data_IF_679329165451
#
_entry.id   IF_679329165451
#
_cell.length_a   1.000
_cell.length_b   1.000
_cell.length_c   1.000
_cell.angle_alpha   90.00
_cell.angle_beta   90.00
_cell.angle_gamma   90.00
#
_symmetry.space_group_name_H-M   'P 1'
#
loop_
_entity.id
_entity.type
_entity.pdbx_description
1 polymer ?
#
# COMPACT_ATOMS: atom_id res chain seq x y z
N UNK A 1 17.04 3.95 13.87
CA UNK A 1 17.68 2.88 14.14
C UNK A 1 16.61 1.66 13.90
N UNK A 2 15.72 1.67 13.05
CA UNK A 2 15.50 0.50 12.45
C UNK A 2 15.06 0.76 10.75
N UNK A 3 14.73 1.84 10.67
CA UNK A 3 14.51 1.88 8.90
C UNK A 3 15.87 1.74 8.10
N UNK A 4 17.05 1.70 8.46
CA UNK A 4 17.93 1.53 7.35
C UNK A 4 17.79 0.14 6.65
N UNK A 5 17.69 -0.77 7.90
CA UNK A 5 17.92 -2.46 7.81
C UNK A 5 16.90 -2.75 6.60
N UNK A 6 15.18 -2.36 6.87
CA UNK A 6 14.43 -2.62 5.50
C UNK A 6 15.10 -2.04 4.18
N UNK A 7 15.58 -1.33 3.95
CA UNK A 7 15.96 -0.62 2.50
C UNK A 7 17.07 -1.59 2.78
N UNK A 8 17.72 -1.78 3.09
CA UNK A 8 19.44 -2.53 2.74
C UNK A 8 18.39 -4.05 2.18
N UNK A 9 17.72 -4.81 3.07
CA UNK A 9 17.82 -5.76 3.30
C UNK A 9 16.94 -6.11 1.45
N UNK A 10 15.60 -5.00 1.36
CA UNK A 10 15.24 -4.63 0.12
C UNK A 10 16.50 -4.87 -0.93
N UNK A 11 17.02 -3.60 -1.00
CA UNK A 11 18.29 -3.94 -1.69
C UNK A 11 18.85 -4.86 -2.10
N UNK A 12 19.44 -5.77 -1.22
CA UNK A 12 20.05 -7.15 -0.80
C UNK A 12 19.66 -8.09 -1.81
N UNK A 13 18.46 -8.11 -1.59
CA UNK A 13 17.35 -9.05 -2.26
C UNK A 13 17.05 -9.12 -3.55
N UNK A 14 16.46 -7.73 -3.81
CA UNK A 14 16.24 -7.44 -5.67
C UNK A 14 17.41 -7.84 -6.22
N UNK A 15 19.01 -7.42 -5.89
CA UNK A 15 20.18 -7.39 -6.16
C UNK A 15 20.65 -9.24 -6.31
N UNK A 16 20.22 -9.68 -5.65
CA UNK A 16 20.51 -11.16 -5.23
C UNK A 16 21.09 -11.75 -6.72
N UNK A 17 21.68 -12.49 -7.08
CA UNK A 17 22.16 -12.28 -8.60
C UNK A 17 21.16 -13.66 -9.26
N UNK A 18 20.45 -13.55 -10.18
CA UNK A 18 19.17 -14.41 -10.96
C UNK A 18 18.02 -14.33 -9.89
N UNK A 19 17.53 -13.84 -9.13
CA UNK A 19 16.29 -14.32 -8.41
C UNK A 19 15.22 -13.54 -9.20
N UNK A 20 15.52 -12.10 -9.85
CA UNK A 20 14.39 -11.64 -10.66
C UNK A 20 14.08 -13.19 -11.92
N UNK A 21 15.19 -13.07 -12.52
CA UNK A 21 14.94 -14.13 -13.79
C UNK A 21 14.51 -15.66 -13.20
N UNK A 22 14.96 -16.20 -12.15
CA UNK A 22 14.02 -17.10 -11.67
C UNK A 22 12.72 -17.47 -11.15
N UNK A 23 12.54 -16.42 -10.50
CA UNK A 23 11.21 -15.99 -9.90
C UNK A 23 10.25 -15.73 -11.74
N UNK A 24 10.53 -14.92 -12.70
CA UNK A 24 9.88 -14.62 -13.50
C UNK A 24 9.50 -15.92 -14.54
N UNK A 25 10.70 -17.19 -14.32
CA UNK A 25 10.86 -18.66 -15.19
C UNK A 25 9.68 -19.04 -14.76
N UNK A 26 9.39 -19.35 -13.02
CA UNK A 26 8.22 -20.02 -12.34
C UNK A 26 6.73 -20.01 -12.39
N UNK A 27 6.59 -18.46 -12.88
CA UNK A 27 5.36 -18.03 -13.32
C UNK A 27 4.14 -18.13 -12.53
N UNK A 28 4.51 -17.76 -11.87
CA UNK A 28 3.35 -17.43 -11.09
C UNK A 28 2.00 -16.83 -11.15
N UNK A 29 1.04 -17.12 -10.94
CA UNK A 29 -0.57 -16.63 -10.90
C UNK A 29 -0.71 -15.90 -10.14
N UNK A 30 -0.22 -15.55 -8.99
CA UNK A 30 -0.47 -14.40 -7.74
C UNK A 30 0.36 -14.13 -6.56
N UNK A 31 0.72 -13.33 -6.06
CA UNK A 31 1.43 -13.12 -5.33
C UNK A 31 0.96 -12.48 -3.72
N UNK A 32 1.57 -12.80 -2.87
CA UNK A 32 0.98 -12.00 -1.47
C UNK A 32 2.40 -11.63 -0.77
N UNK A 33 2.28 -10.85 0.04
CA UNK A 33 2.99 -9.67 0.60
C UNK A 33 2.67 -9.45 2.17
N UNK A 34 2.70 -9.38 3.25
CA UNK A 34 3.19 -8.51 4.60
C UNK A 34 3.26 -7.09 4.23
N UNK A 35 4.83 -7.11 3.73
CA UNK A 35 5.23 -6.22 3.70
C UNK A 35 4.92 -5.04 2.54
N UNK A 36 5.04 -4.25 2.40
CA UNK A 36 4.51 -2.92 0.84
C UNK A 36 5.44 -3.42 0.22
N UNK A 37 6.71 -3.35 0.33
CA UNK A 37 8.39 -3.58 -0.25
C UNK A 37 8.12 -4.49 -0.96
N UNK A 38 7.33 -5.33 -0.70
CA UNK A 38 7.25 -6.95 -2.06
C UNK A 38 6.41 -6.47 -3.24
N UNK A 39 5.66 -5.74 -2.62
CA UNK A 39 5.21 -5.38 -4.45
C UNK A 39 5.82 -4.85 -5.22
N UNK A 40 7.39 -4.27 -5.18
CA UNK A 40 7.80 -3.96 -6.13
C UNK A 40 8.47 -4.96 -6.63
N UNK A 41 8.88 -5.94 -5.81
CA UNK A 41 9.15 -6.95 -6.50
C UNK A 41 7.99 -7.98 -7.88
N UNK A 42 6.89 -7.70 -7.38
CA UNK A 42 5.78 -8.71 -8.03
C UNK A 42 5.98 -7.57 -9.15
N UNK A 43 5.89 -6.81 -9.17
CA UNK A 43 5.80 -5.63 -10.38
C UNK A 43 6.92 -6.22 -11.37
N UNK A 44 8.31 -6.20 -10.82
CA UNK A 44 9.28 -6.45 -11.88
C UNK A 44 9.39 -8.10 -12.01
N UNK A 45 8.56 -8.78 -11.92
CA UNK A 45 8.30 -10.23 -12.19
C UNK A 45 6.95 -10.45 -12.90
N UNK A 46 6.01 -9.25 -13.23
CA UNK A 46 5.10 -8.84 -14.18
C UNK A 46 3.80 -9.63 -13.36
N UNK A 47 3.50 -9.73 -12.06
CA UNK A 47 3.16 -10.16 -11.45
C UNK A 47 1.47 -9.02 -11.02
N UNK A 48 0.30 -9.43 -11.16
CA UNK A 48 -0.86 -8.42 -11.20
C UNK A 48 -1.57 -8.76 -9.69
N UNK A 49 -2.00 -10.19 -10.12
CA UNK A 49 -2.87 -10.23 -9.02
C UNK A 49 -2.33 -10.82 -7.38
N UNK A 50 -2.58 -9.46 -7.02
CA UNK A 50 -1.22 -9.21 -5.58
C UNK A 50 -2.32 -9.33 -4.44
N UNK A 51 -2.02 -9.58 -3.18
CA UNK A 51 -3.01 -9.35 -2.13
C UNK A 51 -2.06 -9.52 -1.04
N UNK A 52 -2.29 -8.04 0.08
CA UNK A 52 -1.40 -7.53 1.51
C UNK A 52 -2.00 -8.35 2.43
N UNK A 53 -1.25 -9.38 2.87
CA UNK A 53 -1.63 -9.75 4.09
C UNK A 53 -0.94 -8.74 5.39
N UNK A 54 -1.99 -8.08 5.84
CA UNK A 54 -1.45 -7.59 7.29
C UNK A 54 -2.72 -7.55 8.21
N UNK A 55 -2.39 -7.47 9.51
CA UNK A 55 -3.52 -7.40 10.42
C UNK A 55 -4.56 -6.48 10.32
N UNK A 56 -4.23 -5.50 9.74
CA UNK A 56 -5.66 -4.26 9.92
C UNK A 56 -6.38 -4.27 8.73
N UNK A 57 -7.56 -3.46 9.20
CA UNK A 57 -9.14 -4.03 8.32
C UNK A 57 -8.85 -3.21 7.21
N UNK A 58 -8.30 -1.91 7.05
CA UNK A 58 -8.06 -1.00 5.69
C UNK A 58 -7.46 0.16 6.38
N UNK A 59 -7.00 0.62 5.37
CA UNK A 59 -6.40 1.97 5.65
C UNK A 59 -6.20 3.03 4.57
N UNK A 60 -6.36 4.34 3.94
CA UNK A 60 -6.51 5.08 2.88
C UNK A 60 -5.18 4.93 2.41
N UNK A 61 -4.32 4.96 3.45
CA UNK A 61 -2.63 4.48 2.69
C UNK A 61 -2.82 3.05 1.73
N UNK A 62 -3.67 2.31 1.87
CA UNK A 62 -3.61 0.91 1.36
C UNK A 62 -4.14 0.42 -0.22
N UNK A 63 -5.14 1.72 -0.49
CA UNK A 63 -6.07 2.05 -1.73
C UNK A 63 -4.95 1.71 -3.17
N UNK A 64 -3.63 2.26 -3.16
CA UNK A 64 -3.77 2.48 -4.70
C UNK A 64 -2.46 1.04 -4.35
N UNK A 65 -2.34 -0.25 -3.75
CA UNK A 65 -1.46 -1.32 -3.67
C UNK A 65 -2.82 -2.68 -3.46
N UNK A 66 -3.86 -2.19 -2.83
CA UNK A 66 -5.02 -3.54 -2.66
C UNK A 66 -6.32 -2.99 -3.96
N UNK A 67 -6.20 -2.24 -4.53
CA UNK A 67 -7.17 -2.01 -5.44
C UNK A 67 -8.43 -1.52 -4.53
N UNK A 68 -8.55 -1.36 -3.02
CA UNK A 68 -9.82 -1.44 -2.27
C UNK A 68 -10.38 -0.28 -2.57
N UNK A 69 -10.87 0.45 -2.55
CA UNK A 69 -11.66 2.03 -2.02
C UNK A 69 -11.48 2.21 -0.62
N UNK A 70 -11.08 3.43 -0.29
CA UNK A 70 -11.48 3.92 1.20
C UNK A 70 -12.95 4.30 1.46
N UNK A 71 -13.58 4.08 2.37
CA UNK A 71 -14.63 4.34 3.03
C UNK A 71 -14.87 5.49 4.28
N UNK A 72 -14.24 6.63 3.76
CA UNK A 72 -14.01 7.84 4.47
C UNK A 72 -15.87 8.27 5.68
N UNK A 73 -16.64 7.89 5.32
CA UNK A 73 -17.75 7.70 5.92
C UNK A 73 -18.07 6.94 7.18
N UNK A 74 -16.98 6.01 7.68
CA UNK A 74 -16.87 5.64 8.96
C UNK A 74 -15.47 5.22 9.37
N UNK A 75 -14.07 4.88 8.22
CA UNK A 75 -13.06 5.01 8.80
C UNK A 75 -12.53 6.31 8.77
N UNK A 76 -11.97 6.63 9.56
CA UNK A 76 -11.04 8.00 9.72
C UNK A 76 -10.03 8.48 8.59
N UNK A 77 -9.87 9.52 7.96
CA UNK A 77 -9.06 9.74 7.10
C UNK A 77 -7.24 9.87 7.96
N UNK A 78 -6.30 9.58 7.64
CA UNK A 78 -5.25 10.06 7.72
C UNK A 78 -4.93 11.73 8.41
N UNK A 79 -5.35 12.54 7.78
CA UNK A 79 -5.39 13.56 8.23
C UNK A 79 -6.37 13.85 8.75
N UNK A 80 -7.50 12.68 9.45
CA UNK A 80 -8.72 13.23 10.63
C UNK A 80 -8.36 13.67 12.07
N UNK A 81 -8.61 13.99 12.78
CA UNK A 81 -8.65 14.00 14.15
C UNK A 81 -9.27 13.68 14.71
N UNK A 82 -10.76 12.83 13.64
CA UNK A 82 -11.95 11.77 14.20
C UNK A 82 -11.63 10.44 14.75
N UNK A 83 -12.37 10.25 15.17
CA UNK A 83 -12.88 8.47 15.79
C UNK A 83 -13.27 7.75 14.45
N UNK A 84 -13.81 6.56 14.80
CA UNK A 84 -14.31 5.68 14.02
C UNK A 84 -16.21 5.92 14.47
N UNK A 85 -16.42 7.02 15.25
CA UNK A 85 -17.56 7.44 15.76
C UNK A 85 -17.62 8.95 15.97
N UNK A 86 -18.10 9.03 14.34
CA UNK A 86 -18.32 10.43 13.84
C UNK A 86 -19.95 10.67 13.60
N UNK A 87 -20.21 11.99 13.63
CA UNK A 87 -21.73 12.58 13.35
C UNK A 87 -21.85 12.68 12.29
N UNK A 88 -22.94 12.98 11.42
CA UNK A 88 -22.59 13.60 10.08
C UNK A 88 -21.84 14.55 9.71
N UNK A 89 -22.09 15.89 10.44
CA UNK A 89 -20.85 16.65 9.95
C UNK A 89 -19.49 16.41 9.77
N UNK A 90 -18.96 15.57 11.16
CA UNK A 90 -18.00 15.49 11.17
C UNK A 90 -17.51 14.02 9.81
N UNK A 91 -18.29 13.37 9.43
CA UNK A 91 -18.40 12.38 8.15
C UNK A 91 -17.86 13.16 6.94
N UNK A 92 -18.75 14.33 6.50
CA UNK A 92 -18.28 15.47 5.54
C UNK A 92 -17.24 16.04 5.70
N UNK A 93 -16.40 16.26 7.12
CA UNK A 93 -15.21 16.77 6.76
C UNK A 93 -14.22 15.72 6.92
N UNK A 94 -14.53 14.64 7.49
CA UNK A 94 -13.85 13.50 7.23
C UNK A 94 -13.24 13.15 5.49
N UNK A 95 -14.66 13.19 4.81
CA UNK A 95 -14.60 13.34 3.16
C UNK A 95 -13.91 13.94 2.56
N UNK A 96 -13.76 15.53 3.17
CA UNK A 96 -12.86 16.47 2.70
C UNK A 96 -11.09 15.94 2.68
N UNK A 97 -11.60 15.98 4.03
CA UNK A 97 -9.67 15.46 4.51
C UNK A 97 -9.39 14.26 3.88
N UNK A 98 -10.36 13.09 3.51
CA UNK A 98 -9.53 11.99 2.67
C UNK A 98 -9.39 12.72 0.83
N UNK A 99 -10.60 13.18 0.51
CA UNK A 99 -9.73 13.59 -0.60
C UNK A 99 -8.65 14.60 -0.42
N UNK A 100 -8.72 14.93 0.39
CA UNK A 100 -7.09 16.19 0.25
C UNK A 100 -5.93 15.08 0.35
N UNK A 101 -5.77 14.19 1.27
CA UNK A 101 -4.84 13.32 1.26
C UNK A 101 -4.91 12.59 0.07
N UNK A 102 -5.54 11.94 -0.53
CA UNK A 102 -5.64 11.64 -2.13
C UNK A 102 -5.25 12.46 -2.81
N UNK A 103 -5.48 13.47 -2.73
CA UNK A 103 -4.94 14.62 -4.13
C UNK A 103 -3.50 14.61 -4.01
N UNK A 104 -2.83 14.77 -2.39
CA UNK A 104 -1.57 14.62 -2.09
C UNK A 104 -0.49 13.52 -2.35
N UNK A 105 -1.42 12.75 -1.75
CA UNK A 105 -0.39 11.75 -2.02
C UNK A 105 -0.43 10.98 -3.76
N UNK A 106 -1.48 11.35 -4.36
CA UNK A 106 -1.27 10.98 -6.03
C UNK A 106 -0.57 11.63 -6.87
N UNK A 107 0.07 12.47 -6.89
CA UNK A 107 1.32 13.26 -7.04
C UNK A 107 2.46 12.48 -6.28
N UNK A 108 2.60 12.12 -5.66
CA UNK A 108 3.93 11.50 -5.25
C UNK A 108 3.95 10.05 -5.40
N UNK A 109 3.25 9.01 -5.80
CA UNK A 109 3.01 7.84 -5.98
C UNK A 109 2.86 7.51 -7.33
N UNK A 110 2.77 8.33 -8.54
CA UNK A 110 2.66 8.06 -9.58
C UNK A 110 4.68 7.70 -10.36
N UNK A 111 5.42 8.18 -9.59
CA UNK A 111 6.92 7.35 -9.40
C UNK A 111 7.28 6.23 -8.68
N UNK A 112 6.45 5.24 -8.85
CA UNK A 112 6.81 4.09 -8.31
C UNK A 112 5.87 2.98 -8.83
#
# INVERSE_FOLDING_TARGET
GQNLNIILTYLATVNFPGLIDQLRAEKFDAAISEDPVGFGIFTMVGIEKTAWAISFANSEFTDFITQMPSAPSYVPSILSEYGDRMTFRQRILNTIYSFVWRHVMKTRIEWL
#
